data_IF_019336072627
#
_entry.id   IF_019336072627
#
_cell.length_a   1.000
_cell.length_b   1.000
_cell.length_c   1.000
_cell.angle_alpha   90.00
_cell.angle_beta   90.00
_cell.angle_gamma   90.00
#
_symmetry.space_group_name_H-M   'P 1'
#
loop_
_entity.id
_entity.type
_entity.pdbx_description
1 polymer ?
#
# COMPACT_ATOMS: atom_id res chain seq x y z
N UNK A 1 15.08 -6.01 2.47
CA UNK A 1 13.14 -5.68 2.58
C UNK A 1 13.54 -4.16 2.38
N UNK A 2 12.54 -2.99 1.87
CA UNK A 2 11.66 -2.18 1.79
C UNK A 2 11.21 -1.53 2.22
N UNK A 3 10.33 -0.25 3.18
CA UNK A 3 9.60 -0.28 4.00
C UNK A 3 8.43 0.83 3.24
N UNK A 4 7.51 0.67 2.85
CA UNK A 4 6.61 1.60 2.10
C UNK A 4 5.43 2.14 3.55
N UNK A 5 5.15 3.27 3.85
CA UNK A 5 4.39 3.97 4.07
C UNK A 5 3.55 4.38 2.79
N UNK A 6 2.05 3.57 3.26
CA UNK A 6 1.05 4.01 2.62
C UNK A 6 -0.03 5.11 3.56
N UNK A 7 -0.23 6.22 2.68
CA UNK A 7 -1.69 7.29 2.79
C UNK A 7 -2.54 7.62 1.66
N UNK A 8 -3.26 8.08 2.04
CA UNK A 8 -4.06 8.67 1.02
C UNK A 8 -3.20 9.55 -0.23
N UNK A 9 -3.39 9.73 -1.45
CA UNK A 9 -2.53 9.81 -2.41
C UNK A 9 -1.13 9.38 -2.39
N UNK A 10 -0.89 8.17 -1.88
CA UNK A 10 0.15 7.62 -1.92
C UNK A 10 0.20 6.33 -1.50
N UNK A 11 -1.13 5.50 -2.43
CA UNK A 11 -1.60 4.54 -2.53
C UNK A 11 -0.54 3.14 -3.29
N UNK A 12 -1.12 2.20 -3.59
CA UNK A 12 -0.83 0.73 -3.91
C UNK A 12 -0.65 1.06 -5.45
N UNK A 13 -1.26 2.11 -6.13
CA UNK A 13 -0.62 2.32 -7.46
C UNK A 13 0.73 3.02 -7.68
N UNK A 14 1.35 4.24 -6.42
CA UNK A 14 2.27 4.59 -6.31
C UNK A 14 3.50 3.88 -5.93
N UNK A 15 2.71 2.81 -5.17
CA UNK A 15 3.79 1.64 -4.27
C UNK A 15 4.36 1.09 -5.86
N UNK A 16 3.76 0.47 -6.57
CA UNK A 16 3.91 -0.29 -7.93
C UNK A 16 4.49 0.61 -8.60
N UNK A 17 4.67 1.75 -8.65
CA UNK A 17 5.65 2.51 -9.60
C UNK A 17 7.21 2.72 -8.90
N UNK A 18 7.09 2.27 -8.00
CA UNK A 18 8.73 1.90 -7.20
C UNK A 18 9.20 0.88 -7.56
N UNK A 19 8.56 -0.35 -7.74
CA UNK A 19 8.99 -1.67 -7.95
C UNK A 19 10.32 -1.98 -8.88
N UNK A 20 10.33 -1.19 -10.28
CA UNK A 20 11.78 -1.16 -10.95
C UNK A 20 12.66 -0.54 -9.84
N UNK A 21 12.50 0.80 -9.17
CA UNK A 21 13.83 1.72 -8.33
C UNK A 21 14.18 0.71 -7.16
N UNK A 22 13.33 -0.27 -6.83
CA UNK A 22 13.56 -1.04 -5.24
C UNK A 22 13.92 -2.06 -5.35
N UNK A 23 13.83 -2.88 -6.89
CA UNK A 23 14.34 -4.08 -7.78
C UNK A 23 15.74 -3.70 -8.30
N UNK A 24 16.20 -2.50 -8.41
CA UNK A 24 17.62 -1.95 -9.26
C UNK A 24 18.18 -1.83 -8.24
N UNK A 25 17.79 -1.57 -7.14
CA UNK A 25 18.70 -1.43 -5.67
C UNK A 25 18.65 -2.74 -4.82
N UNK A 26 18.81 -3.88 -5.13
CA UNK A 26 18.73 -4.95 -4.89
C UNK A 26 17.97 -5.70 -3.79
N UNK A 27 16.61 -5.08 -4.07
CA UNK A 27 16.08 -5.38 -2.57
C UNK A 27 14.53 -6.88 -3.41
N UNK A 28 14.30 -7.48 -2.60
CA UNK A 28 13.58 -8.34 -3.18
C UNK A 28 12.16 -8.60 -1.99
N UNK A 29 11.79 -7.80 -1.36
CA UNK A 29 10.53 -7.46 -0.62
C UNK A 29 10.17 -6.23 -0.17
N UNK A 30 8.81 -6.05 -1.22
CA UNK A 30 8.38 -4.58 0.01
C UNK A 30 7.43 -5.22 1.10
N UNK A 31 7.86 -4.44 2.30
CA UNK A 31 7.10 -4.39 3.50
C UNK A 31 6.22 -3.10 3.56
N UNK A 32 4.72 -3.60 3.37
CA UNK A 32 3.66 -2.13 3.48
C UNK A 32 3.30 -1.94 4.94
N UNK A 33 2.82 -0.60 5.16
CA UNK A 33 2.15 -0.56 6.20
C UNK A 33 0.52 -0.91 5.88
N UNK A 34 0.08 -1.19 6.88
CA UNK A 34 -1.32 -1.88 7.01
C UNK A 34 -2.23 -1.35 5.81
N UNK A 35 -2.78 -2.15 5.51
CA UNK A 35 -3.70 -2.10 3.86
C UNK A 35 -5.28 -2.60 4.09
N UNK A 36 -5.67 -2.56 5.39
CA UNK A 36 -6.99 -2.63 5.50
C UNK A 36 -7.74 -1.25 5.86
N UNK A 37 -9.29 -1.53 5.49
CA UNK A 37 -10.13 0.20 5.32
C UNK A 37 -9.34 0.37 7.09
N UNK A 38 -8.94 1.73 6.96
CA UNK A 38 -8.89 2.63 8.35
C UNK A 38 -9.81 3.81 7.92
N UNK A 39 -9.94 4.31 9.50
CA UNK A 39 -10.60 5.54 9.47
C UNK A 39 -10.16 6.33 8.42
N UNK A 40 -11.31 7.46 7.87
CA UNK A 40 -11.32 8.52 6.59
C UNK A 40 -10.04 9.49 6.81
N UNK A 41 -8.99 10.11 5.82
CA UNK A 41 -8.06 9.90 6.26
C UNK A 41 -6.64 9.68 6.65
N UNK A 42 -6.78 8.44 7.15
CA UNK A 42 -5.69 8.25 8.22
C UNK A 42 -4.45 8.03 7.19
N UNK A 43 -3.54 8.84 7.73
CA UNK A 43 -1.83 8.63 7.24
C UNK A 43 -1.44 7.78 7.48
N UNK A 44 -1.42 6.80 8.35
CA UNK A 44 -0.63 5.38 8.45
C UNK A 44 -1.76 4.06 8.32
N UNK A 45 -2.96 4.22 8.67
CA UNK A 45 -3.48 2.63 8.29
C UNK A 45 -3.23 1.82 9.39
N UNK A 46 -2.93 1.92 10.97
CA UNK A 46 -3.27 1.26 11.99
C UNK A 46 -4.77 0.99 13.19
N UNK A 47 -5.21 2.28 12.52
CA UNK A 47 -6.82 2.53 13.19
C UNK A 47 -7.85 1.83 11.75
N UNK A 48 -7.84 0.48 12.03
CA UNK A 48 -8.50 0.26 11.29
C UNK A 48 -10.03 -0.17 11.45
N UNK A 49 -10.73 0.04 10.49
CA UNK A 49 -12.33 0.16 11.01
C UNK A 49 -12.92 -0.67 10.02
N UNK A 50 -12.39 -1.71 8.92
CA UNK A 50 -13.26 -2.92 8.55
C UNK A 50 -11.84 -3.86 8.32
N UNK A 51 -12.14 -4.77 8.82
CA UNK A 51 -11.22 -5.83 8.59
C UNK A 51 -11.69 -6.95 6.87
N UNK A 52 -12.73 -6.68 7.04
CA UNK A 52 -12.93 -7.08 5.57
C UNK A 52 -12.72 -6.75 4.05
N UNK A 53 -12.26 -5.75 3.96
CA UNK A 53 -11.94 -4.81 2.72
C UNK A 53 -10.12 -4.32 2.60
N UNK A 54 -10.16 -4.49 2.10
CA UNK A 54 -8.89 -3.21 1.33
C UNK A 54 -9.44 -2.01 1.12
N UNK A 55 -8.39 -1.01 1.98
CA UNK A 55 -8.63 0.30 2.07
C UNK A 55 -8.80 1.27 0.65
N UNK A 56 -10.03 2.09 0.31
CA UNK A 56 -10.36 2.56 -1.05
C UNK A 56 -9.42 3.81 -0.99
N UNK A 57 -9.19 4.43 0.03
CA UNK A 57 -8.29 5.18 -0.11
C UNK A 57 -6.80 4.83 -0.52
N UNK A 58 -6.26 3.77 -0.73
CA UNK A 58 -4.70 3.39 -0.90
C UNK A 58 -5.29 3.03 -2.62
N UNK A 59 -6.93 2.82 -2.71
CA UNK A 59 -6.61 2.04 -3.98
C UNK A 59 -7.52 1.13 -4.08
N UNK A 60 -8.00 0.60 -3.11
CA UNK A 60 -9.17 -1.05 -3.27
C UNK A 60 -8.36 -2.10 -3.54
N UNK A 61 -9.41 -2.81 -3.58
CA UNK A 61 -8.60 -4.43 -4.45
C UNK A 61 -8.27 -4.32 -6.00
N UNK A 62 -8.25 -3.14 -6.70
CA UNK A 62 -7.71 -3.68 -8.02
C UNK A 62 -6.31 -2.41 -7.78
N UNK A 63 -6.16 -1.65 -7.01
CA UNK A 63 -5.02 -1.31 -6.93
C UNK A 63 -3.84 -2.21 -6.33
N UNK A 64 -4.52 -2.93 -5.13
CA UNK A 64 -3.78 -3.95 -4.73
C UNK A 64 -3.50 -4.84 -5.40
N UNK A 65 -4.41 -5.07 -6.78
CA UNK A 65 -3.89 -6.58 -7.66
C UNK A 65 -2.57 -6.30 -8.51
N UNK A 66 -2.98 -4.73 -8.75
CA UNK A 66 -1.72 -4.32 -9.81
C UNK A 66 -0.66 -4.02 -8.84
N UNK A 67 -0.27 -3.67 -8.07
CA UNK A 67 1.09 -3.85 -7.17
C UNK A 67 2.01 -5.07 -6.91
N UNK A 68 0.94 -6.27 -6.77
CA UNK A 68 1.09 -7.97 -6.69
C UNK A 68 1.45 -8.65 -7.48
N UNK A 69 0.74 -8.16 -8.90
CA UNK A 69 0.96 -8.99 -10.05
C UNK A 69 2.83 -8.35 -10.82
#
# INVERSE_FOLDING_TARGET
>A
MYRLQLRPGAGFHEAAALADYITALGITHAYLSPVLQAAPGSAHGYDTVDHTRLSDELGGRQGFTALVD
#
